data_IF_785400214227
#
_entry.id   IF_785400214227
#
_cell.length_a   1.000
_cell.length_b   1.000
_cell.length_c   1.000
_cell.angle_alpha   90.00
_cell.angle_beta   90.00
_cell.angle_gamma   90.00
#
_symmetry.space_group_name_H-M   'P 1'
#
loop_
_entity.id
_entity.type
_entity.pdbx_description
1 polymer ?
#
# COMPACT_ATOMS: atom_id res chain seq x y z
N UNK A 1 -23.17 -5.45 -25.38
CA UNK A 1 -23.00 -6.22 -23.76
C UNK A 1 -24.08 -4.96 -23.41
N UNK A 2 -25.03 -5.34 -22.86
CA UNK A 2 -25.97 -4.71 -21.59
C UNK A 2 -25.11 -4.71 -20.20
N UNK A 3 -25.51 -3.45 -19.22
CA UNK A 3 -25.06 -3.33 -17.95
C UNK A 3 -24.88 -4.72 -16.99
N UNK A 4 -26.32 -5.00 -17.04
CA UNK A 4 -26.44 -6.49 -16.51
C UNK A 4 -25.77 -7.88 -16.59
N UNK A 5 -25.90 -7.95 -18.51
CA UNK A 5 -24.90 -9.05 -18.81
C UNK A 5 -23.52 -8.89 -18.65
N UNK A 6 -22.95 -7.64 -18.46
CA UNK A 6 -21.68 -7.16 -17.79
C UNK A 6 -21.15 -8.06 -16.59
N UNK A 7 -22.18 -7.14 -16.26
CA UNK A 7 -21.76 -7.33 -14.35
C UNK A 7 -22.35 -9.08 -14.02
N UNK A 8 -23.30 -9.85 -14.83
CA UNK A 8 -23.09 -11.40 -14.74
C UNK A 8 -22.36 -12.36 -15.27
N UNK A 9 -21.33 -11.52 -16.44
CA UNK A 9 -20.83 -12.19 -16.92
C UNK A 9 -19.22 -12.02 -16.39
N UNK A 10 -18.43 -11.33 -15.72
CA UNK A 10 -17.59 -10.94 -15.37
C UNK A 10 -17.11 -10.73 -13.89
N UNK A 11 -18.86 -10.32 -12.95
CA UNK A 11 -18.42 -10.14 -11.76
C UNK A 11 -19.39 -10.79 -10.86
N UNK A 12 -20.20 -11.90 -11.15
CA UNK A 12 -21.08 -12.85 -10.33
C UNK A 12 -20.34 -14.07 -10.77
N UNK A 13 -20.32 -14.72 -9.57
CA UNK A 13 -19.55 -16.21 -9.28
C UNK A 13 -20.35 -16.98 -9.05
N UNK A 14 -21.48 -17.78 -9.71
CA UNK A 14 -22.06 -18.53 -9.07
C UNK A 14 -21.74 -19.52 -8.08
N UNK A 15 -20.46 -20.08 -8.54
CA UNK A 15 -19.76 -21.35 -7.59
C UNK A 15 -19.51 -20.57 -6.18
N UNK A 16 -19.16 -19.36 -5.99
CA UNK A 16 -19.31 -18.81 -4.63
C UNK A 16 -20.14 -18.31 -3.86
N UNK A 17 -21.28 -18.14 -5.02
CA UNK A 17 -22.66 -17.73 -4.22
C UNK A 17 -23.18 -18.83 -3.22
N UNK A 18 -22.50 -20.36 -4.14
CA UNK A 18 -22.82 -21.43 -3.12
C UNK A 18 -22.19 -21.75 -2.01
N UNK A 19 -20.57 -21.38 -2.06
CA UNK A 19 -20.10 -21.64 -0.91
C UNK A 19 -19.58 -20.22 -0.20
N UNK A 20 -20.76 -19.11 -0.02
CA UNK A 20 -20.46 -18.42 0.50
C UNK A 20 -20.18 -18.14 1.79
N UNK A 21 -19.23 -17.34 2.31
CA UNK A 21 -18.64 -16.58 3.97
C UNK A 21 -20.17 -16.96 4.45
N UNK A 22 -20.01 -17.54 5.65
CA UNK A 22 -21.32 -17.01 6.72
C UNK A 22 -21.44 -15.82 7.00
N UNK A 23 -20.42 -14.88 7.15
CA UNK A 23 -20.47 -13.21 6.60
C UNK A 23 -21.32 -12.51 6.03
N UNK A 24 -21.29 -13.21 4.56
CA UNK A 24 -22.15 -12.57 3.81
C UNK A 24 -23.85 -13.18 3.41
N UNK A 25 -24.60 -12.77 4.08
CA UNK A 25 -25.85 -13.40 3.83
C UNK A 25 -26.65 -12.85 3.10
N UNK A 26 -26.16 -11.52 2.60
CA UNK A 26 -26.88 -11.37 0.59
C UNK A 26 -25.68 -11.16 0.29
N UNK A 27 -25.34 -11.19 -1.05
CA UNK A 27 -24.17 -10.13 -2.12
C UNK A 27 -25.13 -9.95 -3.50
N UNK A 28 -24.24 -10.08 -4.66
CA UNK A 28 -24.86 -9.31 -5.65
C UNK A 28 -26.49 -9.90 -6.29
N UNK A 29 -27.26 -9.13 -6.51
CA UNK A 29 -28.62 -9.57 -7.34
C UNK A 29 -29.68 -9.19 -6.31
N UNK A 30 -29.61 -8.42 -5.33
CA UNK A 30 -30.56 -7.47 -5.20
C UNK A 30 -30.03 -6.12 -4.71
N UNK A 31 -31.05 -5.32 -4.65
CA UNK A 31 -30.87 -3.91 -4.10
C UNK A 31 -29.51 -3.21 -3.25
N UNK A 32 -29.37 -3.96 -2.07
CA UNK A 32 -28.48 -4.24 -0.84
C UNK A 32 -27.53 -5.36 -0.57
N UNK A 33 -26.63 -5.53 -0.37
CA UNK A 33 -25.98 -7.01 0.03
C UNK A 33 -25.96 -6.49 1.88
N UNK A 34 -26.24 -8.08 2.16
CA UNK A 34 -26.39 -8.02 3.97
C UNK A 34 -24.86 -8.61 4.27
N UNK A 35 -24.29 -7.79 4.90
CA UNK A 35 -23.12 -8.51 5.90
C UNK A 35 -23.62 -8.68 7.16
N UNK A 36 -22.98 -9.67 7.55
CA UNK A 36 -22.85 -10.03 9.15
C UNK A 36 -21.71 -10.64 9.95
N UNK A 37 -21.48 -9.41 10.16
CA UNK A 37 -20.05 -9.29 11.13
C UNK A 37 -20.04 -10.88 12.23
N UNK A 38 -18.87 -10.83 12.67
CA UNK A 38 -18.87 -11.62 14.09
C UNK A 38 -19.16 -11.22 15.11
N UNK A 39 -19.57 -11.84 15.94
CA UNK A 39 -19.74 -10.94 17.91
C UNK A 39 -18.46 -10.58 18.31
N UNK A 40 -18.76 -9.37 18.82
CA UNK A 40 -17.17 -9.15 19.37
C UNK A 40 -16.12 -8.48 18.46
N UNK A 41 -16.87 -7.91 17.14
CA UNK A 41 -16.24 -7.26 16.09
C UNK A 41 -16.69 -6.22 15.88
N UNK A 42 -15.54 -5.17 15.32
CA UNK A 42 -15.96 -3.65 14.49
C UNK A 42 -16.14 -3.83 13.03
N UNK A 43 -16.59 -3.22 12.33
CA UNK A 43 -16.15 -3.12 10.83
C UNK A 43 -15.49 -1.74 10.87
N UNK A 44 -13.97 -1.83 10.18
CA UNK A 44 -13.28 -1.72 9.51
C UNK A 44 -13.72 -0.82 7.76
N UNK A 45 -13.79 0.07 7.47
CA UNK A 45 -14.54 0.57 6.20
C UNK A 45 -13.05 1.66 5.63
N UNK A 46 -13.04 1.50 4.09
CA UNK A 46 -12.14 1.99 3.75
C UNK A 46 -12.65 2.27 2.36
N UNK A 47 -12.21 3.59 1.40
CA UNK A 47 -12.87 3.69 0.22
C UNK A 47 -11.62 4.68 -0.57
N UNK A 48 -10.96 3.93 -2.10
CA UNK A 48 -10.40 4.43 -2.56
C UNK A 48 -10.31 4.25 -3.96
N UNK A 49 -10.16 5.26 -4.98
CA UNK A 49 -10.53 5.84 -5.97
C UNK A 49 -9.22 5.70 -6.80
N UNK A 50 -8.75 4.45 -8.02
CA UNK A 50 -8.17 4.92 -9.10
C UNK A 50 -8.93 5.53 -10.19
N UNK A 51 -8.05 6.39 -10.25
CA UNK A 51 -8.04 7.45 -12.19
C UNK A 51 -6.91 7.03 -13.06
N UNK A 52 -7.51 6.70 -14.08
CA UNK A 52 -6.36 6.30 -15.20
C UNK A 52 -5.64 8.31 -15.51
N UNK A 53 -4.27 8.18 -15.61
CA UNK A 53 -3.37 8.98 -16.14
C UNK A 53 -3.13 9.73 -14.56
N UNK A 54 -3.52 9.18 -13.41
CA UNK A 54 -2.93 9.71 -12.03
C UNK A 54 -2.39 8.53 -11.49
N UNK A 55 -3.32 7.50 -11.12
CA UNK A 55 -2.51 6.46 -10.55
C UNK A 55 -2.57 5.73 -11.23
N UNK A 56 -2.75 5.18 -12.27
CA UNK A 56 -2.20 4.19 -13.18
C UNK A 56 -2.14 4.51 -14.60
N UNK A 57 -1.12 4.12 -15.23
CA UNK A 57 -0.88 4.58 -17.17
C UNK A 57 -1.78 3.34 -17.80
N UNK A 58 -2.36 4.90 -19.08
CA UNK A 58 -3.40 3.69 -20.17
C UNK A 58 -2.89 2.50 -20.28
N UNK A 59 -1.11 2.06 -20.57
CA UNK A 59 -0.67 1.19 -21.01
C UNK A 59 -0.84 -0.15 -19.54
N UNK A 60 -1.40 0.06 -18.53
CA UNK A 60 -0.88 -1.07 -18.01
C UNK A 60 -2.20 -2.19 -18.06
N UNK A 61 -1.06 -3.71 -17.55
CA UNK A 61 -2.61 -4.82 -18.05
C UNK A 61 -3.28 -4.44 -17.56
N UNK A 62 -4.48 -5.11 -17.88
CA UNK A 62 -6.00 -5.24 -17.37
C UNK A 62 -5.77 -5.67 -15.81
N UNK A 63 -5.10 -7.18 -15.71
CA UNK A 63 -5.15 -7.59 -14.62
C UNK A 63 -4.64 -7.11 -13.77
N UNK A 64 -3.44 -6.66 -14.06
CA UNK A 64 -2.66 -6.47 -12.87
C UNK A 64 -3.15 -4.69 -12.62
N UNK A 65 -4.13 -4.19 -13.14
CA UNK A 65 -4.90 -3.08 -12.83
C UNK A 65 -6.10 -3.59 -11.86
N UNK A 66 -6.54 -4.74 -12.08
CA UNK A 66 -7.53 -5.27 -11.41
C UNK A 66 -7.36 -5.66 -10.01
N UNK A 67 -5.88 -6.51 -9.94
CA UNK A 67 -5.37 -6.92 -8.73
C UNK A 67 -4.80 -5.62 -7.87
N UNK A 68 -4.44 -4.27 -8.38
CA UNK A 68 -3.50 -3.00 -8.07
C UNK A 68 -5.29 -2.70 -7.18
N UNK A 69 -6.27 -2.03 -7.97
CA UNK A 69 -7.52 -1.69 -7.64
C UNK A 69 -7.93 -2.00 -6.06
N UNK A 70 -7.95 -3.33 -5.97
CA UNK A 70 -8.28 -4.03 -4.35
C UNK A 70 -7.01 -4.00 -3.73
N UNK A 71 -5.19 -4.11 -4.16
CA UNK A 71 -4.53 -4.48 -3.28
C UNK A 71 -4.32 -3.07 -2.60
N UNK A 72 -5.08 -1.70 -2.70
CA UNK A 72 -4.18 -0.47 -2.40
C UNK A 72 -5.44 -0.87 -1.13
N UNK A 73 -7.03 -0.90 -1.47
CA UNK A 73 -7.97 -0.58 -0.50
C UNK A 73 -7.60 -1.76 0.59
N UNK A 74 -6.86 -2.80 -0.21
CA UNK A 74 -6.58 -4.05 1.61
C UNK A 74 -5.14 -3.66 2.03
N UNK A 75 -4.39 -2.79 1.64
CA UNK A 75 -3.76 -2.05 2.41
C UNK A 75 -4.09 -1.23 3.29
N UNK A 76 -5.09 -0.44 3.37
CA UNK A 76 -5.83 0.28 4.41
C UNK A 76 -6.44 -0.50 5.67
N UNK A 77 -7.09 -1.96 5.30
CA UNK A 77 -7.35 -2.72 6.41
C UNK A 77 -6.11 -3.13 6.65
N UNK A 78 -5.12 -3.52 6.14
CA UNK A 78 -3.42 -4.51 6.89
C UNK A 78 -3.43 -3.25 7.80
N UNK A 79 -3.43 -2.10 7.37
CA UNK A 79 -2.75 -0.88 8.75
C UNK A 79 -3.81 -0.55 9.78
N UNK A 80 -5.10 -0.83 9.65
CA UNK A 80 -5.81 -1.17 10.74
C UNK A 80 -5.53 -2.31 11.52
N UNK A 81 -5.08 -3.25 11.20
CA UNK A 81 -4.94 -4.70 11.71
C UNK A 81 -6.02 -5.40 11.29
N UNK A 82 -6.96 -4.85 9.81
CA UNK A 82 -8.51 -5.67 9.81
C UNK A 82 -8.38 -6.61 8.79
N UNK A 83 -9.22 -7.65 9.11
CA UNK A 83 -9.18 -9.21 8.52
C UNK A 83 -10.14 -8.44 7.23
N UNK A 84 -10.14 -8.95 5.95
CA UNK A 84 -10.56 -8.49 5.14
C UNK A 84 -11.99 -9.41 5.12
N UNK A 85 -13.08 -8.99 4.15
CA UNK A 85 -14.90 -9.41 4.69
C UNK A 85 -15.55 -9.76 3.33
N UNK A 86 -15.13 -8.41 2.79
CA UNK A 86 -16.13 -7.92 1.60
C UNK A 86 -15.34 -6.55 0.68
N UNK A 87 -16.21 -6.62 -0.24
CA UNK A 87 -16.04 -5.03 -1.34
C UNK A 87 -16.98 -4.88 -2.13
N UNK A 88 -17.17 -3.86 -2.25
CA UNK A 88 -18.02 -3.32 -3.42
C UNK A 88 -16.96 -2.53 -4.39
N UNK A 89 -17.63 -2.21 -6.29
CA UNK A 89 -16.86 -1.90 -7.20
C UNK A 89 -17.78 -1.01 -7.84
N UNK A 90 -17.06 0.15 -7.91
CA UNK A 90 -17.92 1.44 -8.74
C UNK A 90 -17.06 1.03 -9.78
N UNK A 91 -17.79 0.97 -10.96
CA UNK A 91 -16.36 0.91 -12.65
C UNK A 91 -16.95 1.85 -13.27
N UNK A 92 -16.50 2.65 -13.46
CA UNK A 92 -16.69 3.63 -14.74
C UNK A 92 -15.60 2.97 -16.18
N UNK A 93 -16.35 2.59 -17.08
CA UNK A 93 -15.61 2.23 -18.67
C UNK A 93 -15.86 3.33 -19.72
N UNK A 94 -14.79 3.22 -20.18
CA UNK A 94 -15.27 3.90 -21.53
C UNK A 94 -15.88 3.45 -23.13
N UNK A 95 -15.99 2.03 -22.80
CA UNK A 95 -16.64 1.00 -23.74
C UNK A 95 -16.75 -0.46 -22.79
N UNK A 96 -17.66 -1.50 -23.11
CA UNK A 96 -17.30 -2.82 -22.18
C UNK A 96 -16.75 -3.57 -23.50
N UNK A 97 -15.24 -3.88 -22.94
CA UNK A 97 -14.41 -4.71 -24.17
C UNK A 97 -14.69 -5.47 -23.33
N UNK A 98 -14.69 -6.92 -23.93
CA UNK A 98 -14.98 -8.49 -23.36
C UNK A 98 -13.53 -8.81 -22.80
N UNK A 99 -12.36 -8.73 -23.56
CA UNK A 99 -10.71 -8.76 -23.39
C UNK A 99 -10.38 -8.31 -22.12
N UNK A 100 -10.78 -7.31 -22.05
CA UNK A 100 -10.39 -6.27 -20.76
C UNK A 100 -11.00 -6.37 -19.96
N UNK A 101 -12.32 -7.01 -19.58
CA UNK A 101 -13.12 -7.07 -18.51
C UNK A 101 -12.66 -8.40 -17.99
N UNK A 102 -12.04 -9.19 -19.04
CA UNK A 102 -12.47 -10.80 -18.29
C UNK A 102 -10.70 -10.69 -17.75
N UNK A 103 -9.90 -10.14 -18.32
CA UNK A 103 -8.35 -9.83 -17.34
C UNK A 103 -8.63 -8.83 -16.21
N UNK A 104 -9.02 -8.10 -16.16
CA UNK A 104 -9.44 -7.27 -15.20
C UNK A 104 -10.20 -7.79 -13.79
N UNK A 105 -11.43 -8.42 -14.06
CA UNK A 105 -12.31 -9.16 -13.15
C UNK A 105 -10.66 -10.43 -13.04
N UNK A 106 -10.13 -11.20 -14.13
CA UNK A 106 -9.52 -12.12 -13.10
C UNK A 106 -8.17 -11.79 -12.20
N UNK A 107 -7.37 -10.73 -12.21
CA UNK A 107 -6.51 -10.17 -11.55
C UNK A 107 -6.96 -9.78 -10.07
N UNK A 108 -8.15 -8.92 -9.96
CA UNK A 108 -9.20 -8.27 -9.06
C UNK A 108 -9.43 -9.98 -8.42
N UNK A 109 -10.38 -11.01 -9.08
CA UNK A 109 -10.61 -12.04 -8.12
C UNK A 109 -9.55 -12.89 -7.65
N UNK A 110 -8.35 -12.82 -8.14
CA UNK A 110 -7.37 -13.59 -7.71
C UNK A 110 -6.55 -13.62 -6.33
N UNK A 111 -6.38 -12.21 -6.36
CA UNK A 111 -6.57 -11.32 -4.96
C UNK A 111 -7.68 -11.47 -4.20
N UNK A 112 -8.89 -11.10 -4.37
CA UNK A 112 -9.55 -11.32 -3.75
C UNK A 112 -10.02 -13.08 -3.10
N UNK A 113 -9.79 -13.61 -3.35
CA UNK A 113 -9.70 -15.26 -2.95
C UNK A 113 -8.58 -15.26 -1.93
N UNK A 114 -7.39 -14.82 -2.27
CA UNK A 114 -6.02 -15.00 -1.67
C UNK A 114 -6.21 -14.29 -0.28
N UNK A 115 -7.39 -13.25 -0.08
CA UNK A 115 -7.39 -13.01 1.06
C UNK A 115 -8.94 -13.25 2.09
N UNK A 116 -9.75 -14.07 0.92
CA UNK A 116 -10.85 -14.42 1.29
C UNK A 116 -12.69 -13.29 1.31
N UNK A 117 -11.99 -12.04 0.30
CA UNK A 117 -12.78 -10.53 0.35
C UNK A 117 -13.92 -11.34 -0.79
N UNK A 118 -15.24 -10.95 -0.76
CA UNK A 118 -15.96 -10.95 -1.31
C UNK A 118 -16.30 -9.80 -2.10
N UNK A 119 -16.82 -9.91 -3.48
CA UNK A 119 -17.17 -8.90 -4.09
C UNK A 119 -18.65 -9.06 -3.81
N UNK A 120 -19.78 -8.45 -3.11
CA UNK A 120 -20.58 -8.24 -3.04
C UNK A 120 -22.05 -7.03 -3.44
N UNK A 121 -21.26 -6.49 -4.11
CA UNK A 121 -22.31 -5.38 -4.82
C UNK A 121 -21.34 -4.18 -5.56
N UNK A 122 -21.74 -3.23 -6.03
CA UNK A 122 -21.48 -2.10 -6.32
C UNK A 122 -22.17 -1.47 -7.43
N UNK A 123 -21.30 -1.20 -8.46
CA UNK A 123 -22.47 0.04 -9.77
C UNK A 123 -21.49 -0.36 -11.07
N UNK A 124 -21.63 0.21 -12.21
CA UNK A 124 -21.05 -0.32 -13.59
C UNK A 124 -21.50 0.74 -14.22
N UNK A 125 -20.99 1.82 -15.24
CA UNK A 125 -21.03 3.05 -15.97
C UNK A 125 -20.40 3.33 -17.00
N UNK A 126 -21.09 3.93 -18.11
CA UNK A 126 -19.93 4.48 -18.98
C UNK A 126 -19.67 5.81 -18.58
N UNK A 127 -18.10 5.77 -18.95
CA UNK A 127 -17.46 7.10 -18.31
C UNK A 127 -15.78 6.80 -18.57
N UNK A 128 -15.52 8.01 -18.05
CA UNK A 128 -13.98 8.03 -18.42
C UNK A 128 -13.46 6.92 -17.54
N UNK A 129 -12.28 6.19 -17.65
CA UNK A 129 -11.72 4.70 -16.87
C UNK A 129 -11.61 5.18 -15.12
N UNK A 130 -12.29 5.23 -14.76
CA UNK A 130 -12.25 5.23 -12.94
C UNK A 130 -13.14 3.86 -12.17
N UNK A 131 -11.93 3.58 -11.19
CA UNK A 131 -12.34 2.50 -10.45
C UNK A 131 -12.46 2.87 -9.47
N UNK A 132 -13.12 2.68 -8.60
CA UNK A 132 -13.27 3.05 -6.82
C UNK A 132 -14.06 1.40 -6.22
N UNK A 133 -13.26 1.35 -5.23
CA UNK A 133 -13.37 0.39 -4.48
C UNK A 133 -13.96 0.73 -2.99
N UNK A 134 -14.85 0.29 -2.34
CA UNK A 134 -15.02 0.33 -0.99
C UNK A 134 -14.92 -1.11 -0.42
N UNK A 135 -13.75 -1.21 1.00
CA UNK A 135 -13.68 -2.50 1.51
C UNK A 135 -14.11 -2.25 2.90
N UNK A 136 -14.71 -3.83 2.88
CA UNK A 136 -15.25 -4.08 4.92
C UNK A 136 -14.32 -5.13 5.20
N UNK A 137 -13.67 -5.06 6.40
CA UNK A 137 -12.78 -5.57 7.44
C UNK A 137 -13.92 -6.00 8.33
N UNK A 138 -12.98 -6.64 9.26
CA UNK A 138 -13.78 -7.32 10.92
C UNK A 138 -11.91 -6.73 11.90
N UNK A 139 -12.53 -6.25 12.71
CA UNK A 139 -11.06 -6.28 13.81
C UNK A 139 -11.86 -6.72 15.20
N UNK A 140 -11.50 -7.66 15.76
CA UNK A 140 -11.84 -7.85 17.29
C UNK A 140 -11.92 -7.26 18.11
N UNK A 141 -12.84 -7.24 19.43
CA UNK A 141 -12.76 -6.52 20.51
C UNK A 141 -12.22 -7.58 21.50
N UNK A 142 -11.45 -6.95 22.77
CA UNK A 142 -11.35 -7.93 23.50
C UNK A 142 -11.63 -6.88 24.96
N UNK A 143 -12.74 -7.62 25.71
CA UNK A 143 -13.54 -6.84 26.87
C UNK A 143 -13.72 -5.60 26.83
N UNK A 144 -14.70 -5.86 25.41
CA UNK A 144 -14.72 -4.18 24.92
C UNK A 144 -14.37 -3.06 24.37
N UNK A 145 -12.50 -3.35 24.34
CA UNK A 145 -11.51 -2.89 23.26
C UNK A 145 -11.52 -3.44 22.40
N UNK A 146 -11.03 -2.32 21.05
CA UNK A 146 -11.11 -2.53 19.72
C UNK A 146 -9.84 -2.86 19.90
N UNK A 147 -9.29 -3.53 19.20
CA UNK A 147 -7.69 -4.47 18.56
C UNK A 147 -6.74 -3.28 17.59
N UNK A 148 -8.21 -2.15 16.89
CA UNK A 148 -7.46 -1.61 16.14
C UNK A 148 -6.60 -1.48 16.01
N UNK A 149 -5.66 -1.45 15.82
CA UNK A 149 -4.47 -0.78 14.68
C UNK A 149 -4.71 1.01 14.22
N UNK A 150 -4.41 1.75 15.36
CA UNK A 150 -4.26 3.70 14.77
C UNK A 150 -3.21 3.73 14.36
N UNK A 151 -3.13 5.29 13.74
CA UNK A 151 -1.98 6.19 13.47
C UNK A 151 -2.01 6.91 14.58
N UNK A 152 -2.58 6.87 15.92
CA UNK A 152 -2.39 7.38 17.16
C UNK A 152 -1.74 6.47 17.99
N UNK A 153 -1.44 6.72 19.31
CA UNK A 153 -0.87 5.75 20.01
C UNK A 153 0.86 5.87 20.31
N UNK A 154 1.15 6.18 19.22
CA UNK A 154 2.83 6.19 19.07
C UNK A 154 3.29 6.76 20.60
N UNK A 155 4.54 6.11 21.15
CA UNK A 155 5.28 7.05 22.31
C UNK A 155 6.31 7.00 22.34
N UNK A 156 6.95 8.25 22.95
CA UNK A 156 8.32 8.59 23.35
C UNK A 156 8.89 7.41 23.72
N UNK A 157 10.29 6.71 22.56
CA UNK A 157 11.00 5.91 22.92
C UNK A 157 10.95 4.63 22.45
N UNK A 158 9.32 4.55 21.38
CA UNK A 158 9.47 3.16 20.27
C UNK A 158 10.27 3.56 19.21
N UNK A 159 10.24 2.00 18.97
CA UNK A 159 11.13 2.00 17.47
C UNK A 159 9.83 2.43 16.60
N UNK A 160 10.76 2.82 15.03
CA UNK A 160 10.19 2.95 13.89
C UNK A 160 10.40 2.14 12.80
N UNK A 161 9.76 0.91 12.50
CA UNK A 161 9.30 -0.67 11.61
C UNK A 161 8.94 0.29 10.42
N UNK A 162 9.54 -0.02 9.04
CA UNK A 162 9.42 -0.14 7.56
C UNK A 162 9.09 -1.78 7.35
N UNK A 163 7.87 -2.21 6.73
CA UNK A 163 7.46 -3.36 5.93
C UNK A 163 8.38 -3.50 4.73
N UNK A 164 8.83 -4.67 4.14
CA UNK A 164 8.75 -4.98 3.07
C UNK A 164 10.13 -3.91 2.24
N UNK A 165 9.69 -3.22 1.27
CA UNK A 165 11.16 -2.43 0.56
C UNK A 165 9.92 -1.16 -0.54
N UNK A 166 10.85 -0.21 -0.55
CA UNK A 166 10.07 1.19 -0.88
C UNK A 166 10.75 1.93 -2.04
N UNK A 167 10.09 2.54 -2.87
CA UNK A 167 10.63 3.36 -4.28
C UNK A 167 10.76 2.66 -4.89
N UNK A 168 10.72 1.36 -5.39
CA UNK A 168 10.49 0.93 -7.02
C UNK A 168 9.69 1.21 -7.94
N UNK A 169 8.29 0.84 -6.73
CA UNK A 169 7.10 1.58 -7.57
C UNK A 169 7.47 3.28 -8.45
N UNK A 170 8.08 3.86 -7.68
CA UNK A 170 8.56 5.10 -8.45
C UNK A 170 9.84 4.84 -9.53
N UNK A 171 10.62 3.58 -9.69
CA UNK A 171 11.46 3.82 -9.87
C UNK A 171 10.99 3.28 -11.54
N UNK A 172 10.33 2.40 -11.42
CA UNK A 172 9.47 2.25 -12.93
C UNK A 172 8.42 3.11 -13.17
N UNK A 173 7.65 4.39 -12.50
CA UNK A 173 7.31 5.03 -13.36
C UNK A 173 8.44 6.25 -13.90
N UNK A 174 9.59 5.74 -13.35
CA UNK A 174 10.75 7.06 -13.90
C UNK A 174 11.24 6.69 -15.26
N UNK A 175 11.22 5.43 -15.15
CA UNK A 175 11.55 4.66 -16.39
C UNK A 175 10.63 4.62 -17.42
N UNK A 176 8.96 4.93 -17.21
CA UNK A 176 7.75 4.82 -18.48
C UNK A 176 7.99 6.65 -18.45
N UNK A 177 8.46 7.52 -17.75
CA UNK A 177 9.07 8.90 -18.10
C UNK A 177 10.01 9.10 -19.36
N UNK A 178 10.72 8.32 -19.17
CA UNK A 178 12.00 8.52 -19.51
C UNK A 178 13.16 9.07 -18.88
N UNK A 179 12.92 9.16 -17.94
CA UNK A 179 13.53 10.05 -16.96
C UNK A 179 15.06 9.47 -16.35
N UNK A 180 14.72 8.05 -16.39
CA UNK A 180 16.26 7.16 -15.77
C UNK A 180 16.30 6.29 -16.88
N UNK A 181 17.29 5.29 -16.96
CA UNK A 181 17.28 3.66 -17.90
C UNK A 181 17.75 2.89 -16.57
N UNK A 182 16.91 1.43 -16.80
CA UNK A 182 17.74 0.29 -16.04
C UNK A 182 17.78 -0.85 -17.12
N UNK A 183 18.35 -1.89 -16.35
CA UNK A 183 18.27 -3.22 -17.06
C UNK A 183 16.96 -3.68 -16.85
N UNK A 184 16.54 -4.50 -17.97
CA UNK A 184 15.51 -4.94 -18.60
C UNK A 184 14.84 -5.78 -17.32
N UNK A 185 15.87 -6.70 -16.31
CA UNK A 185 15.42 -7.46 -15.12
C UNK A 185 15.36 -6.74 -14.04
N UNK A 186 15.74 -5.18 -13.91
CA UNK A 186 15.38 -4.61 -13.14
C UNK A 186 14.27 -3.50 -12.91
N UNK A 187 13.49 -3.66 -14.22
CA UNK A 187 12.27 -2.68 -14.71
C UNK A 187 11.52 -3.70 -14.48
N UNK A 188 11.47 -4.72 -14.90
CA UNK A 188 10.68 -5.66 -14.50
C UNK A 188 10.44 -5.55 -12.87
N UNK A 189 11.38 -5.85 -12.34
CA UNK A 189 10.93 -6.13 -10.50
C UNK A 189 10.28 -5.04 -10.10
N UNK A 190 10.42 -3.64 -10.53
CA UNK A 190 10.25 -2.27 -9.84
C UNK A 190 8.70 -2.09 -10.79
N UNK A 191 8.79 -2.78 -12.07
CA UNK A 191 7.10 -2.47 -12.62
C UNK A 191 6.35 -3.82 -11.39
N UNK A 192 7.03 -4.86 -11.23
CA UNK A 192 6.28 -5.70 -10.61
C UNK A 192 5.65 -5.19 -9.38
N UNK A 193 6.81 -4.26 -8.75
CA UNK A 193 5.31 -3.42 -7.25
C UNK A 193 4.92 -2.44 -7.48
N UNK A 194 4.48 -1.74 -8.59
CA UNK A 194 4.03 -0.64 -9.35
C UNK A 194 2.80 -0.77 -9.68
N UNK A 195 2.60 -2.76 -9.84
CA UNK A 195 1.19 -3.16 -10.92
C UNK A 195 0.74 -4.08 -10.28
N UNK A 196 1.97 -4.37 -9.43
CA UNK A 196 0.97 -5.43 -8.13
C UNK A 196 1.30 -5.50 -7.19
N UNK A 197 1.25 -4.64 -6.42
CA UNK A 197 1.27 -4.48 -4.94
C UNK A 197 1.09 -5.29 -4.47
N UNK A 198 1.66 -5.60 -2.49
CA UNK A 198 1.08 -6.77 -2.14
C UNK A 198 0.77 -6.63 -0.87
N UNK A 199 -0.53 -6.14 -0.49
CA UNK A 199 -1.20 -5.46 0.92
C UNK A 199 -0.82 -6.82 2.59
N UNK A 200 0.11 -5.95 3.08
CA UNK A 200 0.32 -6.67 4.13
C UNK A 200 -0.70 -7.02 5.60
N UNK A 201 -1.63 -7.75 4.72
CA UNK A 201 -3.18 -7.62 5.76
C UNK A 201 -2.23 -8.95 7.21
N UNK A 202 -2.13 -10.29 6.26
CA UNK A 202 -1.05 -11.12 7.40
C UNK A 202 0.04 -10.35 8.41
N UNK A 203 0.41 -9.23 7.98
CA UNK A 203 1.74 -8.67 8.99
C UNK A 203 0.76 -7.85 10.04
N UNK A 204 -0.09 -6.82 9.58
CA UNK A 204 -1.10 -5.65 10.20
C UNK A 204 -1.89 -6.54 10.96
N UNK A 205 -2.77 -7.70 10.66
CA UNK A 205 -3.24 -9.01 11.72
C UNK A 205 -2.65 -9.20 12.81
N UNK A 206 -0.83 -9.52 12.39
CA UNK A 206 0.00 -10.13 13.30
C UNK A 206 0.79 -9.02 14.56
N UNK A 207 0.17 -7.63 14.05
CA UNK A 207 0.87 -6.76 14.79
C UNK A 207 -0.16 -6.34 15.72
N UNK A 208 -1.38 -6.80 15.83
CA UNK A 208 -2.39 -6.41 17.05
C UNK A 208 -1.78 -6.81 17.93
N UNK A 209 -2.32 -5.57 19.23
CA UNK A 209 -1.59 -6.00 20.98
C UNK A 209 0.15 -5.93 20.43
N UNK A 210 0.63 -5.73 19.50
CA UNK A 210 2.12 -5.38 19.74
C UNK A 210 2.34 -3.80 18.90
N UNK A 211 2.04 -3.71 18.01
CA UNK A 211 2.16 -1.98 17.33
C UNK A 211 1.05 -0.94 18.08
N UNK A 212 2.24 -0.05 18.42
CA UNK A 212 1.76 1.21 18.81
C UNK A 212 0.76 2.03 18.14
N UNK A 213 0.71 2.17 17.08
CA UNK A 213 0.21 2.84 16.04
C UNK A 213 1.16 2.19 14.51
N UNK A 214 -0.06 2.66 13.55
CA UNK A 214 0.16 1.84 12.23
C UNK A 214 -0.41 2.88 11.09
N UNK A 215 0.61 3.14 10.11
CA UNK A 215 -0.22 3.50 8.77
C UNK A 215 0.13 2.20 7.49
N UNK A 216 -0.34 2.57 6.15
CA UNK A 216 0.37 2.22 5.03
C UNK A 216 1.13 3.47 4.36
N UNK A 217 1.67 2.54 3.47
CA UNK A 217 2.70 3.76 2.68
C UNK A 217 1.62 3.66 1.54
N UNK A 218 1.32 5.11 1.29
CA UNK A 218 0.79 5.10 -0.23
C UNK A 218 0.95 6.77 -0.90
N UNK A 219 1.43 7.75 0.17
CA UNK A 219 1.87 8.95 -0.66
C UNK A 219 3.42 9.11 -0.12
N UNK A 220 4.01 7.86 0.63
CA UNK A 220 5.60 8.54 1.11
C UNK A 220 5.50 8.53 2.55
N UNK A 221 6.85 7.64 2.69
CA UNK A 221 7.35 7.23 4.10
C UNK A 221 7.46 8.54 4.90
N UNK A 222 7.88 10.30 4.92
CA UNK A 222 7.65 11.09 5.54
C UNK A 222 6.38 12.20 5.52
N UNK A 223 5.57 11.65 4.63
CA UNK A 223 4.49 12.45 4.39
C UNK A 223 3.59 11.11 5.45
N UNK A 224 3.10 10.15 5.39
CA UNK A 224 2.58 9.20 6.08
C UNK A 224 3.24 8.97 7.32
N UNK A 225 4.02 8.55 8.29
CA UNK A 225 4.79 8.32 8.85
C UNK A 225 4.32 10.22 10.07
N UNK A 226 4.10 11.42 9.21
CA UNK A 226 3.70 12.51 9.60
C UNK A 226 2.59 12.91 10.01
N UNK A 227 1.49 11.74 9.99
CA UNK A 227 -0.14 11.60 10.16
C UNK A 227 0.62 10.46 11.26
N UNK A 228 0.94 9.66 11.80
CA UNK A 228 1.39 9.03 12.98
C UNK A 228 1.91 10.24 14.07
N UNK A 229 2.65 10.78 13.46
CA UNK A 229 3.41 12.01 14.32
C UNK A 229 2.56 13.00 14.80
N UNK A 230 1.70 13.33 14.20
CA UNK A 230 0.59 14.56 14.53
C UNK A 230 -0.69 13.49 15.20
N UNK A 231 -1.15 12.92 14.69
CA UNK A 231 -2.07 12.24 15.94
C UNK A 231 -1.48 11.26 17.14
N UNK A 232 -0.64 11.06 17.38
CA UNK A 232 -0.06 10.61 18.99
C UNK A 232 0.69 11.68 19.40
N UNK A 233 0.45 13.24 18.45
CA UNK A 233 1.28 14.21 19.17
C UNK A 233 3.25 13.76 20.01
N UNK A 234 3.51 13.28 18.97
CA UNK A 234 5.19 13.19 19.29
C UNK A 234 6.15 13.58 17.82
N UNK A 235 7.47 13.25 18.22
CA UNK A 235 8.03 13.28 17.08
C UNK A 235 8.53 12.16 16.85
N UNK A 236 9.45 12.58 15.26
CA UNK A 236 10.13 10.92 15.14
C UNK A 236 11.81 10.97 14.56
N UNK A 237 13.00 10.65 15.09
CA UNK A 237 14.27 10.16 14.65
C UNK A 237 14.48 9.45 13.38
N UNK A 238 14.57 9.67 12.02
CA UNK A 238 14.58 8.58 11.14
C UNK A 238 16.09 8.51 10.84
N UNK A 239 16.75 7.12 10.74
CA UNK A 239 17.90 6.85 10.28
C UNK A 239 18.01 6.75 8.97
N UNK A 240 18.75 7.65 8.24
CA UNK A 240 18.39 7.57 6.28
C UNK A 240 19.35 6.20 5.87
N UNK A 241 19.99 6.25 6.75
CA UNK A 241 20.84 4.95 6.28
C UNK A 241 20.19 3.55 6.17
N UNK A 242 19.60 3.59 7.44
CA UNK A 242 18.92 2.24 7.45
C UNK A 242 17.38 2.25 6.47
N UNK A 243 16.84 3.42 6.34
CA UNK A 243 15.43 3.62 5.16
C UNK A 243 15.93 3.39 4.15
N UNK A 244 17.29 3.71 3.19
CA UNK A 244 18.29 3.43 1.98
C UNK A 244 18.28 1.76 2.31
N UNK A 245 18.13 1.06 2.77
CA UNK A 245 17.88 -0.73 3.00
C UNK A 245 16.56 -1.07 2.65
N UNK A 246 16.04 0.01 2.43
CA UNK A 246 14.59 -0.32 1.49
C UNK A 246 14.28 -0.80 0.55
N UNK A 247 15.48 0.58 0.07
CA UNK A 247 14.84 0.35 -1.97
C UNK A 247 16.06 -1.00 -2.01
N UNK A 248 14.82 -1.81 -3.01
CA UNK A 248 15.27 -3.02 -3.40
C UNK A 248 16.17 -3.38 -4.53
N UNK A 249 16.17 -2.16 -5.39
CA UNK A 249 16.82 -2.07 -6.94
C UNK A 249 17.97 -1.62 -6.34
N UNK A 250 19.08 -1.75 -5.86
CA UNK A 250 20.48 -1.27 -5.39
C UNK A 250 21.24 -0.49 -6.18
N UNK A 251 20.97 -1.39 -7.67
CA UNK A 251 21.87 -1.29 -8.51
C UNK A 251 21.51 -0.81 -10.05
N UNK A 252 20.65 0.39 -10.08
CA UNK A 252 20.16 1.17 -11.12
C UNK A 252 21.59 2.20 -11.02
N UNK A 253 21.88 2.07 -12.27
CA UNK A 253 22.86 2.83 -12.65
C UNK A 253 21.94 4.17 -13.29
N UNK A 254 21.61 5.31 -13.09
CA UNK A 254 21.21 6.72 -13.83
C UNK A 254 22.24 6.76 -14.65
N UNK A 255 21.95 6.42 -15.83
CA UNK A 255 22.46 6.91 -17.56
C UNK A 255 20.90 7.99 -17.79
N UNK A 256 21.44 9.47 -17.33
CA UNK A 256 20.89 10.22 -17.70
C UNK A 256 21.06 9.98 -20.05
N UNK A 257 20.15 10.16 -20.38
CA UNK A 257 20.02 10.46 -21.83
C UNK A 257 20.70 11.85 -22.19
N UNK A 258 22.38 11.57 -22.94
CA UNK A 258 23.52 12.34 -23.40
C UNK A 258 24.33 12.20 -22.45
N UNK A 259 25.65 11.81 -23.49
CA UNK A 259 26.99 12.10 -22.93
C UNK A 259 27.40 10.97 -22.19
N UNK A 260 27.99 9.67 -22.52
CA UNK A 260 29.02 8.93 -22.18
C UNK A 260 30.54 10.40 -21.98
N UNK A 261 29.90 10.42 -20.20
CA UNK A 261 31.30 11.43 -20.08
C UNK A 261 32.38 10.69 -18.82
N UNK A 262 33.48 9.99 -19.03
CA UNK A 262 34.15 9.36 -18.58
C UNK A 262 35.03 9.75 -16.99
N UNK A 263 34.04 10.94 -16.62
CA UNK A 263 34.62 11.95 -15.65
C UNK A 263 33.34 11.89 -14.07
N UNK A 264 33.33 10.73 -13.70
CA UNK A 264 32.57 10.77 -12.44
C UNK A 264 32.76 10.97 -11.48
N UNK A 265 32.64 12.64 -11.12
CA UNK A 265 33.38 13.60 -9.81
C UNK A 265 32.36 13.12 -8.60
N UNK A 266 32.48 13.29 -7.39
CA UNK A 266 32.43 13.13 -5.80
C UNK A 266 30.96 14.02 -6.22
N UNK A 267 30.94 15.11 -6.52
CA UNK A 267 29.56 15.87 -6.60
C UNK A 267 27.87 14.77 -7.41
N UNK A 268 28.13 14.14 -8.19
CA UNK A 268 27.86 13.21 -8.84
C UNK A 268 26.98 12.15 -8.18
N UNK A 269 28.19 11.40 -7.12
CA UNK A 269 27.53 10.27 -6.46
C UNK A 269 26.36 11.24 -5.42
N UNK A 270 26.86 12.24 -4.56
CA UNK A 270 25.57 13.17 -3.73
C UNK A 270 24.53 13.55 -4.62
N UNK A 271 24.21 13.94 -5.81
CA UNK A 271 23.23 13.70 -5.99
C UNK A 271 22.53 12.23 -6.64
N UNK A 272 23.32 11.22 -7.25
CA UNK A 272 22.66 10.16 -7.41
C UNK A 272 22.07 9.43 -5.50
N UNK A 273 22.73 10.01 -4.59
CA UNK A 273 22.00 9.67 -3.39
C UNK A 273 20.74 10.41 -2.97
N UNK A 274 20.93 11.84 -3.23
CA UNK A 274 19.55 12.04 -2.90
C UNK A 274 18.32 11.96 -3.70
N UNK A 275 18.84 11.76 -5.03
CA UNK A 275 17.45 11.06 -5.91
C UNK A 275 17.12 9.57 -5.27
N UNK A 276 17.97 8.57 -4.63
CA UNK A 276 17.72 7.94 -4.17
C UNK A 276 16.86 7.62 -2.94
N UNK A 277 17.00 8.69 -2.01
CA UNK A 277 16.53 8.80 -0.84
C UNK A 277 15.44 9.31 -1.08
N UNK A 278 15.10 10.42 -2.17
CA UNK A 278 13.60 11.02 -2.76
C UNK A 278 12.90 9.66 -3.07
N UNK A 279 13.36 8.94 -3.51
CA UNK A 279 12.46 7.60 -3.88
C UNK A 279 12.11 7.16 -2.54
N UNK A 280 13.16 6.52 -1.91
CA UNK A 280 12.37 5.69 -0.50
C UNK A 280 11.68 6.76 0.67
N UNK A 281 11.82 7.90 0.56
CA UNK A 281 11.62 8.69 2.21
C UNK A 281 10.15 9.66 1.54
N UNK A 282 9.91 9.69 -0.20
CA UNK A 282 8.68 10.45 -0.30
C UNK A 282 8.35 10.06 -1.91
N UNK A 283 8.19 8.92 -1.74
CA UNK A 283 7.48 8.81 -3.93
C UNK A 283 6.14 8.09 -3.22
N UNK A 284 6.05 7.29 -2.49
CA UNK A 284 4.87 6.36 -2.59
C UNK A 284 4.61 5.01 -3.34
N UNK A 285 3.13 5.25 -3.64
CA UNK A 285 2.85 3.70 -4.52
C UNK A 285 3.63 2.71 -3.78
N UNK A 286 3.84 2.74 -2.90
CA UNK A 286 4.20 1.36 -2.12
C UNK A 286 3.31 0.28 -1.24
N UNK A 287 1.95 0.74 -0.82
CA UNK A 287 1.40 -0.24 0.47
C UNK A 287 2.24 -1.32 1.35
N UNK A 288 3.45 -0.55 1.90
CA UNK A 288 3.75 -1.18 2.97
C UNK A 288 3.18 -0.87 4.27
N UNK A 289 3.83 -1.14 5.27
CA UNK A 289 3.52 -0.93 6.37
C UNK A 289 4.49 0.28 7.38
N UNK A 290 4.23 1.57 7.47
CA UNK A 290 5.02 1.99 8.65
C UNK A 290 4.26 1.76 9.99
N UNK A 291 4.91 1.76 11.34
CA UNK A 291 4.56 1.36 12.30
C UNK A 291 5.61 1.41 13.73
N UNK A 292 4.78 1.98 14.72
CA UNK A 292 5.76 1.92 15.96
C UNK A 292 5.58 0.99 16.52
N UNK A 293 6.69 0.30 17.49
CA UNK A 293 6.42 -0.27 18.72
C UNK A 293 7.79 0.02 19.84
N UNK A 294 7.17 -0.53 20.89
CA UNK A 294 8.08 -0.45 22.50
C UNK A 294 9.29 -1.52 22.06
N UNK A 295 10.18 -0.75 22.48
CA UNK A 295 11.69 -1.30 22.87
C UNK A 295 11.26 -3.29 22.83
N UNK A 296 10.94 -3.10 24.18
CA UNK A 296 10.66 -4.75 24.66
C UNK A 296 9.83 -5.59 23.43
N UNK A 297 9.28 -5.01 22.36
CA UNK A 297 8.00 -5.81 21.80
C UNK A 297 9.03 -6.39 20.62
N UNK A 298 10.57 -5.95 20.21
CA UNK A 298 11.16 -6.33 19.17
C UNK A 298 11.41 -7.72 19.03
N UNK A 299 11.11 -8.90 19.58
CA UNK A 299 11.19 -10.59 19.87
C UNK A 299 9.65 -10.41 18.91
N UNK A 300 8.57 -9.48 19.35
CA UNK A 300 7.12 -9.88 18.84
C UNK A 300 7.37 -9.30 17.33
N UNK A 301 7.57 -8.36 17.37
CA UNK A 301 8.22 -7.73 15.60
C UNK A 301 9.01 -8.99 14.74
N UNK A 302 9.73 -9.39 15.48
CA UNK A 302 10.16 -10.41 14.39
C UNK A 302 9.71 -11.70 14.57
N UNK A 303 8.73 -11.99 15.53
CA UNK A 303 8.29 -12.83 15.19
C UNK A 303 6.47 -12.82 14.45
N UNK A 304 6.59 -11.62 14.65
CA UNK A 304 5.24 -11.36 13.06
C UNK A 304 5.83 -11.04 11.92
N UNK A 305 6.81 -10.58 11.83
CA UNK A 305 7.74 -10.81 10.76
C UNK A 305 8.05 -12.10 10.29
N UNK A 306 7.91 -12.93 10.81
CA UNK A 306 8.99 -14.29 9.89
C UNK A 306 7.41 -15.47 9.82
N UNK A 307 6.60 -15.23 10.82
CA UNK A 307 5.06 -15.89 10.93
C UNK A 307 4.15 -15.22 9.40
N UNK A 308 4.88 -14.13 9.05
CA UNK A 308 4.09 -13.16 7.80
C UNK A 308 4.94 -13.43 6.68
N UNK A 309 5.86 -14.43 6.62
CA UNK A 309 7.29 -13.58 5.52
C UNK A 309 7.03 -12.50 4.63
N UNK A 310 6.56 -11.50 6.00
CA UNK A 310 7.13 -10.06 5.36
C UNK A 310 8.47 -9.05 6.51
N UNK A 311 9.53 -9.67 5.35
CA UNK A 311 10.55 -8.36 6.44
C UNK A 311 10.14 -7.30 6.74
N UNK A 312 10.85 -7.31 7.87
CA UNK A 312 10.74 -5.63 8.68
C UNK A 312 11.76 -4.82 8.73
N UNK A 313 12.00 -3.43 9.02
CA UNK A 313 13.38 -2.88 9.19
C UNK A 313 13.03 -1.76 9.98
N UNK A 314 13.76 -2.15 11.38
CA UNK A 314 14.05 -0.03 12.02
C UNK A 314 14.16 0.72 11.12
N UNK A 315 14.21 1.73 11.19
CA UNK A 315 14.39 2.91 10.55
C UNK A 315 14.77 3.94 11.19
N UNK A 316 14.21 4.03 12.94
CA UNK A 316 14.09 5.11 13.61
C UNK A 316 13.89 5.32 14.78
N UNK A 317 13.05 6.01 15.19
CA UNK A 317 12.74 6.17 16.74
C UNK A 317 11.85 7.29 17.03
N UNK A 318 10.64 7.21 17.85
CA UNK A 318 9.99 8.11 18.32
C UNK A 318 10.18 8.79 19.78
N UNK A 319 9.95 10.37 19.16
CA UNK A 319 10.79 11.11 20.20
C UNK A 319 9.83 11.53 21.04
N UNK A 320 9.98 12.28 22.29
CA UNK A 320 8.80 13.54 23.10
C UNK A 320 8.62 14.87 21.95
N UNK A 321 10.17 15.32 21.55
CA UNK A 321 9.96 16.52 21.01
C UNK A 321 9.05 16.45 19.87
N UNK A 322 8.08 17.19 19.59
CA UNK A 322 7.24 16.93 18.15
C UNK A 322 8.47 17.20 16.83
N UNK A 323 8.27 16.32 15.78
CA UNK A 323 8.95 17.21 14.65
C UNK A 323 9.65 16.01 14.09
N UNK A 324 9.56 15.93 12.54
CA UNK A 324 10.72 14.75 12.18
C UNK A 324 11.77 15.40 11.83
N UNK A 325 12.95 14.66 12.49
CA UNK A 325 14.58 14.84 12.37
C UNK A 325 15.34 13.59 11.26
N UNK A 326 16.05 13.90 10.35
CA UNK A 326 16.06 13.02 9.46
C UNK A 326 17.84 12.80 10.09
N UNK A 327 18.69 11.89 10.18
CA UNK A 327 19.97 11.44 10.75
C UNK A 327 20.76 10.69 9.73
N UNK A 328 22.21 11.13 9.60
CA UNK A 328 22.98 10.30 8.62
C UNK A 328 23.23 8.97 9.86
N UNK A 329 24.51 8.03 9.27
CA UNK A 329 25.06 7.08 10.20
C UNK A 329 25.81 7.41 11.36
N UNK A 330 25.84 8.93 11.64
CA UNK A 330 27.21 9.22 12.75
C UNK A 330 25.99 10.05 13.53
N UNK A 331 24.96 10.50 12.88
CA UNK A 331 23.76 10.81 14.06
C UNK A 331 23.75 12.05 13.58
N UNK A 332 24.15 12.90 12.70
CA UNK A 332 24.42 14.48 12.21
C UNK A 332 22.80 14.76 11.67
N UNK A 333 22.38 15.85 11.76
CA UNK A 333 21.43 16.18 11.29
C UNK A 333 21.30 16.68 9.79
N UNK A 334 20.16 15.73 8.68
CA UNK A 334 20.17 16.03 7.51
C UNK A 334 19.19 17.00 7.13
N UNK A 335 19.22 17.79 6.50
CA UNK A 335 17.98 18.87 5.76
C UNK A 335 16.85 17.74 5.50
N UNK A 336 15.71 17.80 5.70
CA UNK A 336 14.65 17.58 4.68
C UNK A 336 14.48 18.34 3.40
N UNK A 337 14.80 17.97 2.39
CA UNK A 337 14.36 18.07 0.60
C UNK A 337 13.55 17.66 0.10
N UNK A 338 12.74 16.43 0.47
CA UNK A 338 11.80 15.68 0.50
C UNK A 338 10.31 15.84 0.34
N UNK A 339 9.43 16.57 -0.48
CA UNK A 339 8.23 16.56 -0.12
C UNK A 339 7.19 15.15 -0.62
N UNK A 340 6.74 14.75 0.57
CA UNK A 340 5.86 13.55 0.12
C UNK A 340 4.42 14.06 -1.14
N UNK A 341 4.01 13.24 -1.88
CA UNK A 341 2.85 13.60 -3.19
C UNK A 341 1.64 13.94 -2.53
N UNK A 342 0.98 14.83 -3.42
CA UNK A 342 -0.07 15.94 -2.68
C UNK A 342 -0.80 15.53 -4.48
N UNK A 343 -2.00 15.46 -3.96
CA UNK A 343 -2.75 16.04 -5.04
C UNK A 343 -3.06 17.00 -5.68
N UNK A 344 -3.37 17.54 -5.11
CA UNK A 344 -3.63 18.83 -4.96
C UNK A 344 -2.29 19.84 -5.17
N UNK A 345 -1.08 20.09 -4.75
CA UNK A 345 0.15 20.66 -4.42
C UNK A 345 0.98 20.71 -6.51
#
# INVERSE_FOLDING_TARGET
MGEFDLIRRYFLRPERQASRSALVALGIGDDCALLQPRPDTQLAISSDMLVEGRHFLSTVDPAALGHKALAVNLSDLAACGARPLAFTLALALPEANDGWLAAFSSGLFALADEHGCELVGGDTTRGPLNICITVFGEIPTVNGTSQALLRSGAQAGDDIYVSGTLGDARLALEVFRGNITMSEEAFARARLRMEWPTPRVALGIALRGIATSAIDLSDGLLGDLGHILQRSAVGATVEIENAIKLLANKLYNTRSRGQFDQNFTKNDDSKLQNTRFGYVLAAGDDYELAFTAPTSARAAVQAASDATATPVTRIGRIEAQTGLRLVDADGAPVQNRWASFDHFA
#
